data_IF_837533783943
#
_entry.id   IF_837533783943
#
_cell.length_a   1.000
_cell.length_b   1.000
_cell.length_c   1.000
_cell.angle_alpha   90.00
_cell.angle_beta   90.00
_cell.angle_gamma   90.00
#
_symmetry.space_group_name_H-M   'P 1'
#
loop_
_entity.id
_entity.type
_entity.pdbx_description
1 polymer ?
#
# COMPACT_ATOMS: atom_id res chain seq x y z
N UNK A 1 7.09 9.04 -71.51
CA UNK A 1 5.52 8.62 -71.66
C UNK A 1 5.51 8.09 -70.21
N UNK A 2 4.20 8.36 -70.08
CA UNK A 2 2.60 9.06 -70.90
C UNK A 2 1.53 9.72 -69.53
N UNK A 3 0.84 10.92 -70.27
CA UNK A 3 0.33 11.40 -68.91
C UNK A 3 -1.19 11.31 -69.26
N UNK A 4 -2.06 12.50 -68.30
CA UNK A 4 -3.70 12.40 -68.29
C UNK A 4 -4.28 11.59 -67.26
N UNK A 5 -5.44 12.67 -66.78
CA UNK A 5 -6.64 11.52 -66.83
C UNK A 5 -6.30 11.12 -65.31
N UNK A 6 -7.61 10.83 -64.18
CA UNK A 6 -9.16 11.13 -64.47
C UNK A 6 -9.25 12.27 -62.93
N UNK A 7 -10.61 13.12 -63.15
CA UNK A 7 -11.02 14.19 -62.27
C UNK A 7 -11.74 14.03 -61.43
N UNK A 8 -12.52 14.76 -60.33
CA UNK A 8 -13.75 15.02 -59.65
C UNK A 8 -14.21 13.62 -58.71
N UNK A 9 -14.23 14.00 -57.49
CA UNK A 9 -15.32 15.00 -56.63
C UNK A 9 -14.47 15.43 -55.73
N UNK A 10 -14.48 16.64 -54.30
CA UNK A 10 -15.83 17.12 -54.17
C UNK A 10 -16.26 16.63 -53.53
N UNK A 11 -17.13 17.05 -52.15
CA UNK A 11 -17.11 18.33 -51.04
C UNK A 11 -18.01 17.96 -49.98
N UNK A 12 -17.85 18.49 -48.80
CA UNK A 12 -17.25 19.80 -48.31
C UNK A 12 -17.21 19.14 -46.37
N UNK A 13 -16.31 19.71 -46.09
CA UNK A 13 -16.25 20.55 -44.56
C UNK A 13 -15.54 21.53 -43.97
N UNK A 14 -16.23 22.38 -43.35
CA UNK A 14 -15.63 23.70 -43.13
C UNK A 14 -16.07 24.94 -42.56
N UNK A 15 -16.37 24.52 -40.98
CA UNK A 15 -17.07 25.43 -40.11
C UNK A 15 -16.13 25.27 -38.58
N UNK A 16 -15.51 26.27 -37.82
CA UNK A 16 -15.76 27.66 -38.11
C UNK A 16 -14.41 28.39 -37.23
N UNK A 17 -13.86 29.13 -37.28
CA UNK A 17 -12.56 29.76 -36.30
C UNK A 17 -12.67 31.46 -36.77
N UNK A 18 -12.61 32.48 -35.65
CA UNK A 18 -12.87 33.99 -35.69
C UNK A 18 -14.26 34.04 -36.04
N UNK A 19 -14.71 35.62 -35.61
CA UNK A 19 -14.37 36.84 -35.51
C UNK A 19 -14.74 37.14 -34.05
N UNK A 20 -14.20 37.57 -32.97
CA UNK A 20 -13.09 38.71 -32.59
C UNK A 20 -14.17 40.42 -31.90
N UNK A 21 -13.83 40.83 -31.07
CA UNK A 21 -13.75 42.25 -30.56
C UNK A 21 -15.40 42.87 -29.66
N UNK A 22 -14.89 43.63 -28.57
CA UNK A 22 -15.23 44.86 -27.97
C UNK A 22 -16.25 44.45 -27.65
N UNK A 23 -16.57 44.41 -25.83
CA UNK A 23 -16.83 45.62 -24.82
C UNK A 23 -15.65 45.82 -23.93
N UNK A 24 -15.14 46.75 -23.11
CA UNK A 24 -15.09 46.78 -21.73
C UNK A 24 -16.08 48.71 -21.68
N UNK A 25 -16.38 48.07 -19.95
CA UNK A 25 -15.85 48.92 -19.56
C UNK A 25 -15.57 48.52 -17.53
N UNK A 26 -14.08 49.25 -17.10
CA UNK A 26 -14.17 49.26 -15.79
C UNK A 26 -15.08 49.45 -14.69
N UNK A 27 -15.17 48.91 -13.74
CA UNK A 27 -15.52 49.32 -12.24
C UNK A 27 -15.23 47.98 -11.29
N UNK A 28 -14.74 48.62 -9.96
CA UNK A 28 -14.63 47.91 -8.67
C UNK A 28 -15.91 47.39 -8.46
N UNK A 29 -16.00 46.01 -7.62
CA UNK A 29 -15.73 45.80 -6.03
C UNK A 29 -15.89 44.35 -5.83
N UNK A 30 -15.66 44.55 -4.29
CA UNK A 30 -15.33 43.26 -3.61
C UNK A 30 -16.11 42.37 -3.39
N UNK A 31 -16.72 41.16 -3.10
CA UNK A 31 -17.69 40.34 -2.28
C UNK A 31 -18.51 40.06 -3.28
N UNK A 32 -18.82 38.78 -3.10
CA UNK A 32 -19.92 37.95 -3.15
C UNK A 32 -19.71 36.36 -3.37
N UNK A 33 -19.51 35.54 -2.70
CA UNK A 33 -19.47 34.13 -2.80
C UNK A 33 -20.74 33.57 -1.90
N UNK A 34 -21.71 33.22 -2.58
CA UNK A 34 -23.48 32.47 -1.78
C UNK A 34 -23.73 31.79 -3.32
N UNK A 35 -24.23 30.85 -2.39
CA UNK A 35 -25.53 30.38 -3.54
C UNK A 35 -25.06 29.39 -4.83
N UNK A 36 -24.67 28.29 -4.46
CA UNK A 36 -24.99 27.29 -5.25
C UNK A 36 -24.98 25.65 -4.26
N UNK A 37 -26.12 25.81 -3.36
CA UNK A 37 -26.80 24.41 -3.33
C UNK A 37 -28.03 23.56 -3.69
N UNK A 38 -27.48 22.52 -4.31
CA UNK A 38 -28.82 21.51 -4.42
C UNK A 38 -28.78 20.88 -5.55
N UNK A 39 -28.08 19.85 -5.75
CA UNK A 39 -28.23 18.41 -5.56
C UNK A 39 -27.88 17.07 -4.47
N UNK A 40 -28.86 16.48 -4.34
CA UNK A 40 -28.51 15.33 -3.49
C UNK A 40 -28.21 14.19 -3.58
N UNK A 41 -27.30 13.34 -3.76
CA UNK A 41 -26.91 12.10 -3.85
C UNK A 41 -28.21 11.45 -2.54
N UNK A 42 -28.13 9.81 -3.22
CA UNK A 42 -28.94 9.02 -2.32
C UNK A 42 -28.43 7.96 -2.45
N UNK A 43 -28.46 7.67 -0.83
CA UNK A 43 -28.14 6.03 -0.45
C UNK A 43 -27.12 6.00 0.39
N UNK A 44 -26.86 4.84 1.67
CA UNK A 44 -25.87 4.84 2.27
C UNK A 44 -24.68 5.60 2.96
N UNK A 45 -25.10 6.12 3.96
CA UNK A 45 -23.94 7.17 4.81
C UNK A 45 -23.18 6.16 5.76
N UNK A 46 -22.67 4.92 5.25
CA UNK A 46 -21.79 4.41 5.68
C UNK A 46 -20.62 5.04 6.61
N UNK A 47 -20.55 4.82 7.65
CA UNK A 47 -19.31 5.45 8.90
C UNK A 47 -18.03 4.94 8.41
N UNK A 48 -16.80 5.80 8.34
CA UNK A 48 -15.43 5.41 7.79
C UNK A 48 -15.19 4.71 9.12
N UNK A 49 -14.29 3.86 8.79
CA UNK A 49 -13.82 2.76 10.21
C UNK A 49 -12.75 3.85 10.51
N UNK A 50 -12.28 5.07 10.41
CA UNK A 50 -11.85 5.96 11.43
C UNK A 50 -12.42 6.48 12.35
N UNK A 51 -14.00 6.45 12.30
CA UNK A 51 -14.51 6.71 13.03
C UNK A 51 -14.61 5.94 14.54
N UNK A 52 -14.76 4.62 14.20
CA UNK A 52 -14.42 3.52 15.35
C UNK A 52 -13.43 3.79 16.30
N UNK A 53 -12.37 4.42 15.56
CA UNK A 53 -10.94 4.19 15.97
C UNK A 53 -10.58 5.79 16.41
N UNK A 54 -11.02 6.59 16.35
CA UNK A 54 -10.85 7.80 16.69
C UNK A 54 -11.27 8.41 17.91
N UNK A 55 -12.08 7.32 18.66
CA UNK A 55 -12.86 7.21 19.82
C UNK A 55 -12.21 6.93 20.94
N UNK A 56 -11.76 7.29 22.06
CA UNK A 56 -11.54 6.91 23.38
C UNK A 56 -12.77 6.14 24.10
N UNK A 57 -13.75 6.99 23.72
CA UNK A 57 -14.58 6.39 24.28
C UNK A 57 -15.04 5.12 24.20
N UNK A 58 -15.28 4.66 25.72
CA UNK A 58 -16.22 3.57 25.65
C UNK A 58 -17.84 3.82 25.18
N UNK A 59 -17.88 2.24 24.30
CA UNK A 59 -19.77 3.00 23.82
C UNK A 59 -20.25 3.30 25.43
N UNK A 60 -21.09 4.63 25.16
CA UNK A 60 -22.06 4.51 26.02
C UNK A 60 -23.32 3.29 26.05
N UNK A 61 -23.21 2.68 27.67
CA UNK A 61 -23.98 1.33 27.83
C UNK A 61 -25.57 1.71 27.30
N UNK A 62 -25.81 1.69 26.34
CA UNK A 62 -27.14 1.23 25.88
C UNK A 62 -27.11 1.03 24.05
N UNK A 63 -27.04 0.00 23.51
CA UNK A 63 -28.53 -1.22 22.53
C UNK A 63 -27.50 -2.13 22.05
N UNK A 64 -28.26 -3.07 21.67
CA UNK A 64 -27.66 -4.57 21.10
C UNK A 64 -26.67 -5.37 22.17
N UNK A 65 -27.10 -6.22 22.33
CA UNK A 65 -26.01 -7.18 23.20
C UNK A 65 -25.75 -8.17 22.99
N UNK A 66 -25.18 -8.14 21.58
CA UNK A 66 -24.01 -9.34 21.22
C UNK A 66 -23.29 -9.43 21.70
N UNK A 67 -22.79 -10.55 22.39
CA UNK A 67 -21.45 -10.41 23.49
C UNK A 67 -20.39 -10.69 22.52
N UNK A 68 -19.10 -10.16 23.08
CA UNK A 68 -17.49 -10.73 22.65
C UNK A 68 -17.47 -12.06 22.95
N UNK A 69 -16.96 -12.96 22.55
CA UNK A 69 -16.10 -13.53 22.29
C UNK A 69 -14.80 -14.06 22.71
N UNK A 70 -14.50 -14.98 23.54
CA UNK A 70 -13.33 -14.57 24.03
C UNK A 70 -12.79 -16.16 23.62
N UNK A 71 -11.77 -15.81 22.73
CA UNK A 71 -11.05 -17.20 22.44
C UNK A 71 -9.25 -16.99 22.69
N UNK A 72 -8.86 -18.05 22.65
CA UNK A 72 -7.06 -18.40 22.87
C UNK A 72 -6.50 -18.76 21.75
N UNK A 73 -4.74 -18.26 21.67
CA UNK A 73 -4.38 -18.49 20.70
C UNK A 73 -4.04 -19.96 20.91
N UNK A 74 -3.50 -20.57 20.10
CA UNK A 74 -2.82 -22.40 19.78
C UNK A 74 -2.11 -21.95 20.71
N UNK A 75 -1.12 -22.97 21.38
CA UNK A 75 0.05 -23.44 22.50
C UNK A 75 1.07 -23.01 21.48
N UNK A 76 1.08 -23.52 20.51
CA UNK A 76 2.63 -22.69 19.34
C UNK A 76 2.03 -21.58 18.82
N UNK A 77 1.09 -20.77 18.81
CA UNK A 77 1.05 -19.30 18.66
C UNK A 77 1.54 -19.02 19.39
N UNK A 78 1.31 -19.20 21.18
CA UNK A 78 2.18 -18.18 22.38
C UNK A 78 3.36 -18.37 22.23
N UNK A 79 4.15 -19.70 21.88
CA UNK A 79 5.25 -19.58 21.89
C UNK A 79 5.91 -18.53 21.03
N UNK A 80 5.42 -18.64 19.67
CA UNK A 80 6.04 -18.61 18.30
C UNK A 80 5.41 -16.34 18.53
N UNK A 81 4.36 -16.16 19.22
CA UNK A 81 4.20 -15.11 19.21
C UNK A 81 5.52 -14.30 20.25
N UNK A 82 6.15 -14.65 20.89
CA UNK A 82 7.03 -14.54 21.77
C UNK A 82 8.38 -13.87 20.94
N UNK A 83 8.66 -15.21 20.01
CA UNK A 83 10.00 -15.09 19.22
C UNK A 83 10.05 -14.22 18.23
N UNK A 84 8.72 -14.02 17.55
CA UNK A 84 8.32 -12.90 16.79
C UNK A 84 9.04 -11.91 17.13
N UNK A 85 8.06 -11.40 18.88
CA UNK A 85 8.21 -10.05 19.06
C UNK A 85 9.47 -9.60 19.85
N UNK A 86 10.37 -10.74 19.76
CA UNK A 86 11.55 -10.43 20.32
C UNK A 86 13.13 -10.53 19.50
N UNK A 87 12.83 -11.94 18.49
CA UNK A 87 14.52 -12.55 18.03
C UNK A 87 14.11 -12.08 16.04
N UNK A 88 12.83 -12.07 15.85
CA UNK A 88 12.91 -12.14 14.48
C UNK A 88 13.07 -10.36 13.42
N UNK A 89 12.79 -9.82 14.41
CA UNK A 89 13.12 -8.20 13.69
C UNK A 89 13.49 -7.37 14.59
N UNK A 90 15.14 -6.88 14.31
CA UNK A 90 16.45 -6.20 14.91
C UNK A 90 15.47 -4.66 14.93
N UNK A 91 14.52 -4.14 13.89
CA UNK A 91 14.60 -2.87 13.45
C UNK A 91 12.90 -2.71 13.75
N UNK A 92 12.09 -1.79 14.99
CA UNK A 92 10.96 -2.17 15.21
C UNK A 92 9.89 -2.00 14.21
N UNK A 93 10.16 -0.62 13.41
CA UNK A 93 9.87 -0.06 12.70
C UNK A 93 9.28 -1.17 11.31
N UNK A 94 9.87 -2.35 11.06
CA UNK A 94 9.24 -3.04 10.07
C UNK A 94 7.95 -3.56 10.37
N UNK A 95 7.36 -3.40 11.00
CA UNK A 95 5.52 -4.09 11.77
C UNK A 95 4.92 -2.78 10.18
N UNK A 96 5.27 -1.80 10.27
CA UNK A 96 4.71 -0.61 9.23
C UNK A 96 4.76 -1.26 7.84
N UNK A 97 5.75 -2.05 7.62
CA UNK A 97 6.23 -2.81 6.01
C UNK A 97 5.28 -4.06 6.34
N UNK A 98 5.41 -4.58 7.12
CA UNK A 98 4.24 -6.19 7.49
C UNK A 98 2.73 -5.43 7.24
N UNK A 99 2.39 -4.69 7.77
CA UNK A 99 0.91 -4.52 7.79
C UNK A 99 0.62 -3.58 6.27
N UNK A 100 1.82 -2.64 5.36
CA UNK A 100 1.27 -2.19 4.26
C UNK A 100 1.08 -3.48 3.37
N UNK A 101 1.91 -4.45 3.61
CA UNK A 101 2.06 -5.75 2.65
C UNK A 101 0.94 -6.06 2.56
N UNK A 102 0.32 -6.81 3.75
CA UNK A 102 -0.81 -7.26 4.29
C UNK A 102 -2.21 -6.16 3.43
N UNK A 103 -1.97 -4.85 3.69
CA UNK A 103 -3.18 -4.25 3.13
C UNK A 103 -2.87 -4.41 1.76
N UNK A 104 -2.02 -4.49 0.75
CA UNK A 104 -1.87 -4.68 -0.66
C UNK A 104 -2.12 -5.93 -1.36
N UNK A 105 -2.00 -7.20 -0.42
CA UNK A 105 -2.47 -8.25 -0.66
C UNK A 105 -3.56 -8.25 -0.41
N UNK A 106 -4.52 -7.64 0.87
CA UNK A 106 -5.75 -7.23 0.20
C UNK A 106 -6.80 -6.77 -1.07
N UNK A 107 -5.89 -6.20 -0.98
CA UNK A 107 -6.15 -5.16 -2.15
C UNK A 107 -6.40 -5.60 -3.58
N UNK A 108 -5.11 -6.34 -3.60
CA UNK A 108 -5.11 -7.11 -5.03
C UNK A 108 -5.62 -8.88 -4.74
N UNK A 109 -6.16 -9.12 -3.45
CA UNK A 109 -7.12 -10.25 -3.85
C UNK A 109 -8.39 -9.83 -4.49
N UNK A 110 -8.87 -8.43 -4.04
CA UNK A 110 -10.22 -7.96 -4.12
C UNK A 110 -9.93 -7.36 -5.98
N UNK A 111 -9.27 -6.84 -6.35
CA UNK A 111 -8.86 -7.02 -8.10
C UNK A 111 -9.35 -8.40 -8.44
N UNK A 112 -8.39 -9.25 -8.07
CA UNK A 112 -8.67 -10.83 -8.63
C UNK A 112 -10.07 -11.52 -8.76
N UNK A 113 -10.96 -10.59 -7.33
CA UNK A 113 -12.10 -11.34 -7.10
C UNK A 113 -13.11 -10.35 -8.09
N UNK A 114 -12.67 -8.77 -8.10
CA UNK A 114 -13.67 -8.56 -9.44
C UNK A 114 -13.37 -8.88 -10.48
N UNK A 115 -12.39 -8.96 -11.05
CA UNK A 115 -11.71 -9.94 -12.42
C UNK A 115 -12.53 -11.21 -12.50
N UNK A 116 -13.00 -11.94 -11.93
CA UNK A 116 -13.37 -13.46 -11.72
C UNK A 116 -14.65 -13.33 -11.91
N UNK A 117 -15.10 -12.53 -10.91
CA UNK A 117 -16.66 -12.56 -10.24
C UNK A 117 -17.54 -11.93 -11.57
N UNK A 118 -16.89 -10.93 -12.16
CA UNK A 118 -17.93 -10.20 -12.81
C UNK A 118 -19.07 -9.55 -12.28
N UNK A 119 -19.18 -9.53 -10.56
CA UNK A 119 -19.97 -9.09 -10.13
C UNK A 119 -19.98 -7.46 -9.78
N UNK A 120 -21.30 -7.24 -9.78
CA UNK A 120 -21.70 -5.77 -10.00
C UNK A 120 -21.35 -4.77 -8.57
N UNK A 121 -21.50 -6.22 -7.42
CA UNK A 121 -21.32 -5.42 -6.32
C UNK A 121 -20.46 -4.84 -5.45
N UNK A 122 -19.02 -4.95 -6.40
CA UNK A 122 -18.15 -5.14 -6.34
C UNK A 122 -17.00 -3.86 -7.44
N UNK A 123 -18.15 -3.40 -8.03
CA UNK A 123 -17.69 -2.68 -9.48
C UNK A 123 -17.13 -1.40 -9.36
N UNK A 124 -17.89 -0.39 -8.18
CA UNK A 124 -16.98 1.04 -8.07
C UNK A 124 -16.20 0.59 -6.69
N UNK A 125 -15.06 0.58 -6.55
CA UNK A 125 -14.62 0.54 -5.02
C UNK A 125 -12.67 1.02 -5.66
N UNK A 126 -12.56 2.38 -4.09
CA UNK A 126 -11.29 2.57 -4.16
C UNK A 126 -10.65 1.28 -3.75
N UNK A 127 -9.30 1.01 -4.54
CA UNK A 127 -7.61 0.35 -3.89
C UNK A 127 -6.82 1.12 -2.94
N UNK A 128 -6.97 1.37 -1.86
CA UNK A 128 -6.31 2.49 -1.52
C UNK A 128 -5.95 1.97 -0.30
N UNK A 129 -4.54 2.48 0.40
CA UNK A 129 -4.16 2.60 2.35
C UNK A 129 -4.28 3.74 2.83
N UNK A 130 -4.63 3.81 3.71
CA UNK A 130 -4.52 5.02 4.79
C UNK A 130 -3.68 4.73 5.64
N UNK A 131 -3.09 5.40 6.59
CA UNK A 131 -2.69 5.33 7.63
C UNK A 131 -2.94 6.68 8.34
N UNK A 132 -3.12 6.69 9.22
CA UNK A 132 -3.58 7.61 10.54
C UNK A 132 -2.53 7.89 11.83
N UNK A 133 -2.01 8.87 12.14
CA UNK A 133 -0.97 8.87 13.14
C UNK A 133 -1.84 9.84 14.50
N UNK A 134 -1.87 9.48 15.64
CA UNK A 134 -2.62 10.13 16.66
C UNK A 134 -1.48 10.11 17.43
N UNK A 135 -0.51 11.23 18.03
CA UNK A 135 0.15 11.95 19.16
C UNK A 135 -0.15 12.00 20.23
N UNK A 136 -1.65 12.75 19.94
CA UNK A 136 -2.32 12.60 21.33
C UNK A 136 -2.59 11.41 21.95
N UNK A 137 -3.37 10.98 21.30
CA UNK A 137 -3.84 9.14 21.61
C UNK A 137 -2.79 7.95 22.16
N UNK A 138 -0.96 8.49 21.38
CA UNK A 138 -0.32 7.76 20.82
C UNK A 138 -0.40 6.87 19.92
N UNK A 139 -1.29 6.53 18.98
CA UNK A 139 -1.75 5.75 18.17
C UNK A 139 -1.48 5.59 16.61
N UNK A 140 -0.98 4.43 16.15
CA UNK A 140 -0.99 4.28 14.45
C UNK A 140 -1.89 3.67 14.01
N UNK A 141 -2.94 4.44 12.84
CA UNK A 141 -3.58 3.16 12.49
C UNK A 141 -3.23 2.59 10.71
N UNK A 142 -3.75 1.66 10.31
CA UNK A 142 -3.10 1.26 8.55
C UNK A 142 -5.16 0.83 8.74
N UNK A 143 -5.31 1.25 7.57
CA UNK A 143 -6.50 1.00 6.87
C UNK A 143 -6.64 0.84 5.51
N UNK A 144 -7.22 -0.92 4.97
CA UNK A 144 -7.05 -1.16 3.76
C UNK A 144 -8.47 -0.72 3.59
N UNK A 145 -8.54 -0.43 1.64
CA UNK A 145 -9.94 -0.83 1.54
C UNK A 145 -10.14 -2.11 0.55
N UNK A 146 -9.37 -3.10 1.10
CA UNK A 146 -9.92 -4.68 0.22
C UNK A 146 -10.46 -5.60 0.76
N UNK A 147 -10.47 -6.85 0.29
CA UNK A 147 -11.07 -7.81 0.41
C UNK A 147 -11.52 -7.85 1.95
N UNK A 148 -11.18 -7.86 2.79
CA UNK A 148 -11.88 -7.80 4.17
C UNK A 148 -11.40 -9.00 5.05
N UNK A 149 -12.42 -9.01 6.11
CA UNK A 149 -12.41 -10.90 6.35
C UNK A 149 -14.00 -11.12 7.06
N UNK A 150 -14.28 -12.34 7.15
CA UNK A 150 -15.41 -12.68 7.56
C UNK A 150 -14.78 -13.04 9.28
N UNK A 151 -16.23 -13.56 10.09
CA UNK A 151 -15.62 -14.13 11.36
C UNK A 151 -14.81 -14.76 11.51
N UNK A 152 -15.62 -16.08 10.40
CA UNK A 152 -14.30 -17.00 10.49
C UNK A 152 -12.62 -16.86 9.97
N UNK A 153 -12.39 -16.51 8.67
CA UNK A 153 -11.50 -15.85 7.93
C UNK A 153 -10.53 -14.79 9.35
N UNK A 154 -11.19 -14.13 10.50
CA UNK A 154 -10.60 -13.28 10.91
C UNK A 154 -10.30 -14.28 12.16
N UNK A 155 -10.88 -15.20 13.01
CA UNK A 155 -10.62 -16.52 13.76
C UNK A 155 -9.20 -17.13 13.37
N UNK A 156 -8.97 -17.31 12.29
CA UNK A 156 -8.44 -18.46 11.63
C UNK A 156 -7.01 -17.59 11.23
N UNK A 157 -7.24 -16.70 10.51
CA UNK A 157 -6.17 -15.76 10.13
C UNK A 157 -5.47 -14.81 11.46
N UNK A 158 -6.19 -14.49 12.29
CA UNK A 158 -5.43 -13.39 13.52
C UNK A 158 -5.29 -14.40 14.59
N UNK A 159 -5.93 -15.40 14.80
CA UNK A 159 -6.09 -16.55 15.86
C UNK A 159 -5.10 -17.37 15.67
N UNK A 160 -4.25 -17.90 14.85
CA UNK A 160 -3.38 -18.72 14.25
C UNK A 160 -2.31 -18.33 13.41
N UNK A 161 -0.99 -18.06 14.41
CA UNK A 161 -0.12 -17.89 14.02
C UNK A 161 0.33 -18.88 12.62
N UNK A 162 1.35 -18.62 11.74
CA UNK A 162 1.92 -19.27 10.46
C UNK A 162 0.59 -19.59 9.63
N UNK A 163 -0.39 -19.32 9.36
CA UNK A 163 -1.57 -19.41 8.79
C UNK A 163 -1.45 -18.16 7.98
N UNK A 164 -1.21 -18.40 6.93
CA UNK A 164 -1.67 -17.26 5.79
C UNK A 164 -2.56 -17.40 5.00
N UNK A 165 -3.56 -16.50 5.27
CA UNK A 165 -4.74 -16.61 4.08
C UNK A 165 -4.38 -15.77 2.37
N UNK A 166 -3.43 -15.29 2.56
CA UNK A 166 -2.50 -15.12 0.88
C UNK A 166 -1.91 -16.16 0.42
N UNK A 167 -1.54 -17.04 1.12
CA UNK A 167 -1.10 -18.42 0.87
C UNK A 167 -1.93 -19.17 0.30
N UNK A 168 -3.29 -19.37 1.10
CA UNK A 168 -4.57 -20.03 0.97
C UNK A 168 -5.02 -19.68 -0.26
N UNK A 169 -5.18 -18.16 -0.60
CA UNK A 169 -5.25 -18.03 -1.83
C UNK A 169 -4.71 -18.09 -3.05
N UNK A 170 -3.56 -18.01 -3.15
CA UNK A 170 -2.76 -18.45 -4.22
C UNK A 170 -2.52 -20.01 -4.61
N UNK A 171 -2.91 -20.97 -3.21
CA UNK A 171 -3.10 -22.55 -3.87
C UNK A 171 -4.66 -22.53 -4.60
N UNK A 172 -5.72 -21.81 -4.33
CA UNK A 172 -7.11 -21.67 -4.82
C UNK A 172 -6.75 -21.18 -6.30
N UNK A 173 -6.64 -19.87 -6.84
CA UNK A 173 -5.73 -19.46 -8.39
C UNK A 173 -4.90 -20.61 -8.75
N UNK A 174 -4.00 -21.45 -8.03
CA UNK A 174 -3.38 -22.48 -8.99
C UNK A 174 -4.30 -23.43 -9.43
N UNK A 175 -5.29 -23.60 -9.28
CA UNK A 175 -6.53 -25.00 -9.24
C UNK A 175 -7.11 -24.57 -10.72
N UNK A 176 -7.48 -23.26 -10.59
CA UNK A 176 -8.25 -22.48 -11.66
C UNK A 176 -7.51 -22.27 -13.16
N UNK A 177 -6.22 -22.36 -13.00
CA UNK A 177 -5.50 -22.40 -14.22
C UNK A 177 -5.56 -20.76 -15.14
N UNK A 178 -6.32 -19.97 -14.80
CA UNK A 178 -6.42 -18.51 -15.35
C UNK A 178 -5.37 -17.37 -14.51
N UNK A 179 -4.21 -17.69 -13.36
CA UNK A 179 -3.83 -16.98 -13.01
C UNK A 179 -2.22 -16.96 -14.01
N UNK A 180 -2.03 -15.65 -14.52
CA UNK A 180 -0.89 -15.28 -15.10
C UNK A 180 0.17 -14.67 -14.59
N UNK A 181 -0.53 -14.23 -13.05
CA UNK A 181 -0.17 -13.00 -11.98
C UNK A 181 0.34 -13.11 -10.68
N UNK A 182 0.51 -14.21 -10.39
CA UNK A 182 0.79 -14.92 -9.14
C UNK A 182 2.21 -14.44 -8.61
N UNK A 183 2.62 -12.81 -9.42
CA UNK A 183 3.54 -11.90 -8.64
C UNK A 183 3.26 -10.90 -7.79
N UNK A 184 2.17 -11.24 -7.94
CA UNK A 184 1.82 -9.65 -6.41
C UNK A 184 1.64 -9.87 -5.53
N UNK A 185 0.85 -11.10 -4.84
CA UNK A 185 0.59 -11.45 -3.14
C UNK A 185 2.30 -11.87 -2.83
N UNK A 186 1.88 -10.89 -1.38
CA UNK A 186 3.61 -10.73 -0.90
C UNK A 186 3.42 -12.32 0.56
N UNK A 187 2.21 -11.91 1.02
CA UNK A 187 2.49 -12.82 2.34
C UNK A 187 2.08 -14.08 2.28
N UNK A 188 3.40 -14.72 2.32
CA UNK A 188 3.50 -16.05 2.40
C UNK A 188 3.20 -16.87 4.06
N UNK A 189 4.05 -16.08 4.73
CA UNK A 189 4.54 -16.96 5.99
C UNK A 189 3.45 -16.84 7.03
N UNK A 190 2.31 -15.64 7.19
CA UNK A 190 1.23 -15.92 8.25
C UNK A 190 1.73 -14.97 9.88
N UNK A 191 3.05 -15.02 9.38
CA UNK A 191 3.32 -13.85 10.95
C UNK A 191 4.07 -12.12 10.57
N UNK A 192 3.54 -11.63 9.61
CA UNK A 192 3.55 -10.42 9.91
C UNK A 192 2.96 -9.45 10.42
N UNK A 193 1.57 -9.49 10.85
CA UNK A 193 0.46 -9.43 11.89
C UNK A 193 0.77 -8.86 12.73
N UNK A 194 1.72 -9.94 13.64
CA UNK A 194 2.14 -10.08 15.05
C UNK A 194 3.13 -9.81 15.12
N UNK A 195 3.60 -8.47 14.30
CA UNK A 195 5.08 -7.80 14.32
C UNK A 195 4.86 -6.29 15.38
N UNK A 196 2.95 -6.31 15.14
CA UNK A 196 2.25 -5.33 15.80
C UNK A 196 2.71 -4.93 17.37
N UNK A 197 2.70 -5.97 18.24
CA UNK A 197 3.15 -6.25 19.29
C UNK A 197 4.43 -5.88 20.09
N UNK A 198 5.19 -5.85 18.85
CA UNK A 198 6.64 -5.10 19.08
C UNK A 198 6.79 -3.85 19.45
N UNK A 199 5.65 -3.16 19.18
CA UNK A 199 5.57 -1.49 19.47
C UNK A 199 4.20 -1.16 20.48
N UNK A 200 3.24 -2.23 20.53
CA UNK A 200 1.82 -2.12 21.01
C UNK A 200 1.47 -2.58 21.96
N UNK A 201 1.11 -1.65 23.19
CA UNK A 201 0.27 -2.10 24.16
C UNK A 201 -1.16 -3.17 23.94
N UNK A 202 -1.82 -2.83 23.20
CA UNK A 202 -2.75 -3.33 22.44
C UNK A 202 -2.92 -3.36 20.66
N UNK A 203 -3.83 -4.07 20.55
CA UNK A 203 -4.18 -3.62 18.93
C UNK A 203 -5.76 -4.34 18.62
N UNK A 204 -6.28 -3.28 17.99
CA UNK A 204 -7.72 -3.25 17.63
C UNK A 204 -7.43 -3.54 16.18
N UNK A 205 -8.40 -5.06 15.22
CA UNK A 205 -8.47 -4.83 13.96
C UNK A 205 -10.00 -4.82 13.96
N UNK A 206 -10.53 -3.69 13.20
CA UNK A 206 -11.49 -3.87 12.50
C UNK A 206 -11.76 -4.33 11.26
N UNK A 207 -12.65 -4.96 10.77
CA UNK A 207 -12.95 -5.61 9.55
C UNK A 207 -14.60 -6.10 8.92
N UNK A 208 -14.10 -5.76 7.42
CA UNK A 208 -15.73 -6.20 7.04
C UNK A 208 -15.36 -6.51 5.66
N UNK A 209 -15.59 -7.85 5.16
CA UNK A 209 -15.54 -8.71 4.02
C UNK A 209 -16.70 -7.87 3.30
N UNK A 210 -16.14 -8.61 1.68
CA UNK A 210 -16.22 -8.38 0.88
C UNK A 210 -17.79 -8.97 0.31
N UNK A 211 -17.85 -10.34 1.29
CA UNK A 211 -19.01 -10.96 0.55
C UNK A 211 -20.73 -10.50 1.34
N UNK A 212 -21.66 -10.43 0.94
CA UNK A 212 -22.64 -9.78 0.48
C UNK A 212 -23.46 -10.38 2.17
N UNK A 213 -23.60 -9.79 2.86
CA UNK A 213 -24.81 -10.20 4.02
C UNK A 213 -23.73 -10.19 5.05
N UNK A 214 -22.41 -10.32 5.31
CA UNK A 214 -21.08 -10.33 6.22
C UNK A 214 -20.99 -9.22 7.21
N UNK A 215 -21.66 -9.22 8.59
CA UNK A 215 -21.16 -8.16 9.56
C UNK A 215 -19.89 -7.67 9.70
N UNK A 216 -19.88 -6.22 10.05
CA UNK A 216 -17.75 -6.03 10.54
C UNK A 216 -18.19 -6.94 11.28
N UNK A 217 -16.51 -6.92 12.42
CA UNK A 217 -16.00 -7.65 13.46
C UNK A 217 -15.24 -6.50 13.94
N UNK A 218 -15.12 -6.08 15.31
CA UNK A 218 -13.99 -5.62 15.92
C UNK A 218 -13.35 -7.00 16.37
N UNK A 219 -12.29 -7.25 16.46
CA UNK A 219 -10.90 -7.85 16.91
C UNK A 219 -10.44 -7.21 17.83
N UNK A 220 -9.80 -7.75 19.13
CA UNK A 220 -9.11 -7.24 20.03
C UNK A 220 -7.92 -8.06 20.76
N UNK A 221 -7.24 -7.28 20.99
CA UNK A 221 -5.70 -8.39 21.55
C UNK A 221 -4.67 -7.45 22.11
N UNK A 222 -4.01 -7.70 23.46
CA UNK A 222 -2.94 -7.51 24.03
C UNK A 222 -1.56 -8.19 23.85
N UNK A 223 -1.68 -9.68 23.25
CA UNK A 223 -0.48 -10.46 22.74
C UNK A 223 -0.47 -11.17 24.46
N UNK A 224 -1.26 -11.38 25.00
CA UNK A 224 -0.90 -11.96 26.34
C UNK A 224 -1.36 -13.58 26.01
N UNK A 225 -1.90 -14.16 25.12
CA UNK A 225 -2.31 -15.26 25.25
C UNK A 225 -3.88 -16.00 24.57
N UNK A 226 -4.57 -14.70 24.45
CA UNK A 226 -6.20 -14.45 24.16
C UNK A 226 -6.38 -13.29 23.43
N UNK A 227 -7.97 -13.52 22.63
CA UNK A 227 -8.27 -12.59 22.01
C UNK A 227 -9.82 -12.56 22.14
N UNK A 228 -9.98 -11.34 21.93
CA UNK A 228 -12.20 -11.16 21.68
C UNK A 228 -12.82 -10.61 20.32
N UNK A 229 -13.63 -11.10 19.94
CA UNK A 229 -14.34 -11.20 18.78
C UNK A 229 -15.84 -10.59 19.10
N UNK A 230 -16.28 -9.45 18.67
CA UNK A 230 -17.73 -9.16 18.16
C UNK A 230 -17.83 -8.40 17.26
N UNK A 231 -19.48 -8.35 16.60
CA UNK A 231 -19.92 -7.83 15.63
C UNK A 231 -20.04 -6.09 15.95
N UNK A 232 -19.96 -5.85 14.68
CA UNK A 232 -20.28 -4.34 14.98
C UNK A 232 -21.33 -3.95 14.33
N UNK A 233 -22.40 -2.77 14.92
CA UNK A 233 -23.45 -2.57 14.78
C UNK A 233 -23.63 -1.50 13.56
N UNK A 234 -23.37 -0.46 13.46
CA UNK A 234 -23.32 0.50 12.56
C UNK A 234 -22.67 -0.02 11.43
N UNK A 235 -22.85 0.64 10.05
CA UNK A 235 -22.18 0.60 9.06
C UNK A 235 -20.97 0.96 8.64
N UNK A 236 -20.14 -0.37 8.83
CA UNK A 236 -18.41 -0.14 8.55
C UNK A 236 -17.94 -0.35 7.07
N UNK A 237 -17.38 0.75 6.89
CA UNK A 237 -16.83 0.90 4.90
C UNK A 237 -16.18 -0.41 4.99
N UNK A 238 -16.14 -1.77 3.32
CA UNK A 238 -15.27 -2.58 3.46
C UNK A 238 -13.56 -2.52 3.36
N UNK A 239 -13.28 -3.49 4.20
CA UNK A 239 -11.60 -3.64 3.84
C UNK A 239 -11.38 -4.07 5.46
N UNK A 240 -9.97 -4.00 6.09
CA UNK A 240 -9.69 -3.75 7.27
C UNK A 240 -8.67 -2.72 7.81
N UNK A 241 -8.97 -1.88 8.95
CA UNK A 241 -7.95 -1.11 9.57
C UNK A 241 -7.63 -1.96 11.04
N UNK A 242 -6.03 -1.36 11.18
CA UNK A 242 -5.71 -2.53 12.40
C UNK A 242 -4.74 -0.81 12.86
N UNK A 243 -5.71 -0.59 14.32
CA UNK A 243 -5.24 0.60 15.41
C UNK A 243 -4.05 -0.22 16.16
N UNK A 244 -2.81 -0.04 16.04
CA UNK A 244 -2.01 -0.33 17.19
C UNK A 244 -1.95 0.96 18.62
N UNK A 245 -2.29 0.80 19.33
CA UNK A 245 -2.33 1.43 20.96
C UNK A 245 -0.61 1.53 20.88
N UNK A 246 0.45 2.31 20.91
CA UNK A 246 1.29 2.29 21.01
C UNK A 246 2.25 2.40 22.49
N UNK A 247 3.29 1.47 22.89
CA UNK A 247 3.91 1.90 23.93
C UNK A 247 4.56 2.95 24.09
N UNK A 248 5.02 3.53 25.24
CA UNK A 248 5.24 4.65 25.49
C UNK A 248 7.01 5.29 25.11
N UNK A 249 7.77 3.55 24.76
CA UNK A 249 8.79 3.28 24.40
C UNK A 249 9.04 3.82 22.87
N UNK A 250 7.57 3.85 22.07
CA UNK A 250 7.34 3.58 20.37
C UNK A 250 6.40 4.97 20.25
N UNK A 251 6.30 6.04 20.99
CA UNK A 251 5.55 6.78 20.61
C UNK A 251 6.44 7.93 19.20
N UNK A 252 7.77 7.14 18.66
CA UNK A 252 7.84 8.16 17.44
C UNK A 252 7.28 6.94 16.35
N UNK A 253 5.98 6.51 16.66
CA UNK A 253 5.18 5.94 15.77
C UNK A 253 4.19 6.23 15.62
N UNK A 254 3.87 7.41 16.34
CA UNK A 254 2.33 8.45 16.35
C UNK A 254 3.09 9.51 15.71
N UNK A 255 4.30 9.55 14.93
CA UNK A 255 4.81 11.16 14.44
C UNK A 255 4.62 10.84 13.04
N UNK A 256 4.12 11.40 12.19
CA UNK A 256 3.32 11.84 10.71
C UNK A 256 5.06 11.83 9.63
N UNK A 257 6.32 12.40 10.19
CA UNK A 257 7.56 12.24 9.61
C UNK A 257 8.30 11.07 10.23
N UNK A 258 7.75 10.09 11.11
CA UNK A 258 8.33 8.75 11.10
C UNK A 258 7.87 8.24 10.01
N UNK A 259 6.50 8.09 10.18
CA UNK A 259 6.11 7.11 9.25
C UNK A 259 5.65 7.75 7.48
N UNK A 260 6.06 8.89 7.71
CA UNK A 260 6.58 8.96 6.09
C UNK A 260 8.09 8.29 5.57
N UNK A 261 9.04 8.48 6.34
CA UNK A 261 10.40 8.23 6.44
C UNK A 261 10.10 6.40 6.30
N UNK A 262 9.61 6.22 6.89
CA UNK A 262 9.30 4.45 6.89
C UNK A 262 8.50 3.81 5.64
N UNK A 263 7.77 4.77 5.32
CA UNK A 263 6.83 4.08 3.95
C UNK A 263 7.74 4.60 2.57
N UNK A 264 8.56 5.66 2.56
CA UNK A 264 9.95 6.01 1.55
C UNK A 264 10.73 5.41 1.81
N UNK A 265 11.22 4.53 2.44
CA UNK A 265 12.13 3.45 2.83
C UNK A 265 11.33 2.01 2.64
N UNK A 266 10.42 1.26 2.80
CA UNK A 266 9.92 0.71 2.47
C UNK A 266 8.97 0.14 1.17
N UNK A 267 8.21 1.19 1.23
CA UNK A 267 6.51 0.53 0.39
C UNK A 267 6.42 2.01 -0.44
N UNK A 268 7.45 2.70 -1.01
CA UNK A 268 7.44 3.87 -1.82
C UNK A 268 6.92 2.93 -3.50
N UNK A 269 6.94 2.03 -3.50
CA UNK A 269 7.15 1.44 -5.13
C UNK A 269 5.76 0.60 -4.98
N UNK A 270 4.78 0.26 -3.20
CA UNK A 270 3.81 -0.44 -3.51
C UNK A 270 2.65 -0.03 -4.72
N UNK A 271 2.20 -0.69 -5.31
CA UNK A 271 1.51 -0.22 -6.22
C UNK A 271 0.04 0.04 -6.30
N UNK A 272 -0.75 0.02 -4.74
CA UNK A 272 -1.95 0.92 -4.11
C UNK A 272 -1.73 2.11 -3.54
N UNK A 273 -2.19 3.46 -3.57
CA UNK A 273 -2.41 4.73 -3.20
C UNK A 273 -2.11 4.63 -1.69
N UNK A 274 -1.18 5.01 -1.19
CA UNK A 274 -1.06 5.34 0.34
C UNK A 274 -1.01 6.87 0.93
N UNK A 275 -1.99 7.01 1.67
CA UNK A 275 -2.00 7.88 1.95
C UNK A 275 -1.39 7.96 3.60
N UNK A 276 -0.78 9.28 4.01
CA UNK A 276 -0.49 9.45 5.33
C UNK A 276 -1.44 10.57 5.99
N UNK A 277 -2.65 10.99 7.25
CA UNK A 277 -3.55 11.76 7.29
C UNK A 277 -4.37 12.77 6.02
N UNK A 278 -4.49 11.79 5.63
CA UNK A 278 -5.27 12.20 3.42
C UNK A 278 -4.17 12.68 2.67
N UNK A 279 -2.88 13.08 2.90
CA UNK A 279 -1.62 12.73 1.90
C UNK A 279 -1.37 12.08 1.86
N UNK A 280 -1.26 11.74 0.49
CA UNK A 280 -0.66 10.79 -0.61
C UNK A 280 0.65 10.84 -0.60
N UNK A 281 1.46 9.68 -0.10
CA UNK A 281 2.67 9.90 0.03
C UNK A 281 3.45 9.28 -1.36
N UNK A 282 2.93 7.71 -1.72
CA UNK A 282 3.86 7.17 -2.88
C UNK A 282 3.15 7.50 -4.12
N UNK A 283 4.18 7.69 -5.01
CA UNK A 283 3.80 8.43 -6.21
C UNK A 283 4.95 8.20 -7.75
N UNK A 284 6.37 7.43 -7.19
CA UNK A 284 6.99 6.80 -7.51
C UNK A 284 6.93 5.40 -8.35
N UNK A 285 6.79 5.48 -9.82
CA UNK A 285 6.98 4.25 -10.73
C UNK A 285 8.45 3.23 -10.32
N UNK A 286 7.89 2.08 -10.27
CA UNK A 286 9.15 0.79 -10.31
C UNK A 286 9.96 0.80 -11.65
N UNK A 287 10.24 1.69 -12.22
CA UNK A 287 10.97 1.56 -13.14
C UNK A 287 11.42 0.01 -14.12
N UNK A 288 12.39 -0.66 -12.94
CA UNK A 288 12.81 -1.92 -13.39
C UNK A 288 11.78 -2.92 -13.72
N UNK A 289 10.76 -2.72 -13.11
CA UNK A 289 9.17 -3.58 -14.35
C UNK A 289 9.03 -2.96 -15.31
N UNK A 290 8.94 -1.57 -15.68
CA UNK A 290 8.71 -0.80 -16.90
C UNK A 290 9.40 -1.12 -17.81
N UNK A 291 8.55 -1.29 -19.01
CA UNK A 291 9.25 -1.52 -20.22
C UNK A 291 10.18 -0.17 -20.94
N UNK A 292 11.57 -1.09 -20.97
CA UNK A 292 12.71 -0.12 -21.49
C UNK A 292 12.44 0.56 -22.84
N UNK A 293 11.69 0.47 -23.11
CA UNK A 293 11.01 1.52 -24.31
C UNK A 293 10.06 2.74 -24.13
N UNK A 294 9.81 2.58 -22.77
CA UNK A 294 8.72 3.34 -21.87
C UNK A 294 9.58 4.32 -20.61
N UNK A 295 10.69 4.40 -20.94
CA UNK A 295 11.35 5.09 -19.88
C UNK A 295 11.75 5.63 -20.88
N UNK A 296 12.43 7.43 -19.94
CA UNK A 296 12.70 8.23 -20.75
C UNK A 296 14.25 8.49 -19.92
N UNK A 297 15.34 9.16 -20.68
CA UNK A 297 16.70 9.76 -19.85
C UNK A 297 16.84 10.38 -18.57
N UNK A 298 15.86 11.14 -18.30
CA UNK A 298 15.35 12.06 -17.56
C UNK A 298 14.83 11.32 -16.32
N UNK A 299 13.78 10.32 -16.71
CA UNK A 299 13.30 9.58 -15.83
C UNK A 299 14.08 8.50 -14.76
N UNK A 300 15.01 8.42 -16.15
CA UNK A 300 16.42 7.19 -15.55
C UNK A 300 16.68 8.05 -14.41
N UNK A 301 17.46 9.51 -14.84
CA UNK A 301 17.86 10.31 -14.04
C UNK A 301 17.22 10.88 -12.33
N UNK A 302 16.09 10.80 -12.63
CA UNK A 302 15.21 11.56 -11.38
C UNK A 302 15.10 10.00 -10.77
N UNK A 303 15.02 9.12 -10.94
CA UNK A 303 14.75 7.97 -10.58
C UNK A 303 16.39 7.53 -9.86
N UNK A 304 17.35 7.54 -10.86
CA UNK A 304 18.55 7.41 -9.64
C UNK A 304 18.86 8.13 -8.98
N UNK A 305 18.72 9.42 -9.20
CA UNK A 305 18.64 10.44 -8.19
C UNK A 305 17.91 10.17 -7.01
N UNK A 306 16.98 9.53 -6.79
CA UNK A 306 16.36 9.08 -5.60
C UNK A 306 17.05 8.18 -5.26
N UNK A 307 17.04 6.90 -5.77
CA UNK A 307 17.48 5.67 -4.91
C UNK A 307 18.93 5.91 -4.74
N UNK A 308 19.71 6.67 -4.85
CA UNK A 308 21.22 7.46 -4.55
C UNK A 308 21.25 8.24 -3.62
N UNK A 309 20.39 9.26 -3.29
CA UNK A 309 20.64 10.62 -2.97
C UNK A 309 21.66 11.69 -3.69
N UNK A 310 22.15 11.26 -5.26
CA UNK A 310 23.45 11.65 -5.93
C UNK A 310 22.48 13.04 -6.86
N UNK A 311 23.15 13.95 -7.09
CA UNK A 311 22.28 14.81 -7.78
C UNK A 311 23.08 15.35 -9.37
N UNK A 312 24.13 13.75 -9.77
CA UNK A 312 24.44 13.89 -11.19
C UNK A 312 23.38 12.97 -12.35
N UNK A 313 23.75 12.73 -13.29
CA UNK A 313 23.09 11.68 -13.81
C UNK A 313 23.92 10.26 -13.75
N UNK A 314 22.63 9.05 -14.16
CA UNK A 314 23.63 7.92 -15.04
C UNK A 314 24.56 8.42 -15.71
N UNK A 315 25.86 7.56 -15.84
CA UNK A 315 26.50 7.68 -17.27
C UNK A 315 26.46 6.31 -18.01
N UNK A 316 25.89 5.06 -17.32
CA UNK A 316 25.29 4.12 -17.90
C UNK A 316 24.07 3.61 -17.69
N UNK A 317 23.34 3.05 -18.04
CA UNK A 317 21.90 2.22 -17.57
C UNK A 317 21.61 0.74 -18.06
N UNK A 318 21.72 0.11 -17.33
CA UNK A 318 21.39 -1.09 -17.21
C UNK A 318 19.71 -1.70 -17.02
N UNK A 319 19.23 -2.09 -17.91
CA UNK A 319 17.91 -2.66 -17.66
C UNK A 319 18.23 -3.86 -17.99
N UNK A 320 17.99 -5.12 -16.56
CA UNK A 320 17.93 -6.61 -17.31
C UNK A 320 16.37 -7.03 -16.34
N UNK A 321 15.98 -8.18 -17.25
CA UNK A 321 15.19 -8.63 -17.37
C UNK A 321 15.11 -10.27 -17.92
N UNK A 322 14.62 -11.45 -16.45
CA UNK A 322 14.83 -12.43 -16.85
C UNK A 322 13.48 -13.34 -16.31
N UNK A 323 12.90 -14.29 -16.71
CA UNK A 323 12.03 -15.35 -16.27
C UNK A 323 12.09 -16.33 -15.52
N UNK A 324 13.09 -16.58 -16.11
CA UNK A 324 13.71 -18.86 -16.00
C UNK A 324 15.17 -18.30 -15.91
N UNK A 325 15.98 -19.48 -14.89
CA UNK A 325 15.51 -19.84 -13.98
C UNK A 325 15.24 -19.37 -12.98
N UNK A 326 14.90 -17.99 -12.65
CA UNK A 326 14.39 -17.24 -11.68
C UNK A 326 13.56 -16.00 -12.23
N UNK A 327 12.64 -15.48 -11.42
CA UNK A 327 12.29 -14.38 -12.05
C UNK A 327 12.98 -12.58 -11.21
N UNK A 328 13.96 -12.03 -12.33
CA UNK A 328 14.57 -10.75 -11.82
C UNK A 328 14.27 -9.64 -12.78
N UNK A 329 13.87 -8.64 -12.07
CA UNK A 329 14.22 -7.61 -12.62
C UNK A 329 15.06 -6.48 -11.74
N UNK A 330 15.96 -6.49 -12.74
CA UNK A 330 16.91 -4.99 -12.07
C UNK A 330 17.00 -4.23 -12.92
N UNK A 331 17.70 -2.89 -12.64
CA UNK A 331 18.05 -1.49 -12.93
C UNK A 331 19.04 -1.27 -12.25
N UNK A 332 19.84 -0.89 -13.23
CA UNK A 332 21.49 -0.71 -12.88
C UNK A 332 21.81 0.20 -13.54
N UNK A 333 22.43 1.11 -12.26
CA UNK A 333 23.45 2.40 -12.67
C UNK A 333 24.73 2.75 -12.85
N UNK A 334 25.56 3.29 -13.23
CA UNK A 334 26.80 3.27 -13.52
C UNK A 334 26.88 4.96 -13.28
N UNK A 335 27.18 5.44 -12.17
CA UNK A 335 27.07 6.66 -11.37
C UNK A 335 27.99 7.79 -12.57
N UNK A 336 27.52 8.93 -13.34
CA UNK A 336 28.97 10.09 -14.14
C UNK A 336 30.10 10.68 -12.84
N UNK A 337 29.66 11.01 -11.57
CA UNK A 337 30.93 11.21 -10.91
C UNK A 337 31.77 10.38 -10.90
N UNK A 338 32.84 10.10 -10.49
CA UNK A 338 34.13 9.58 -10.02
C UNK A 338 34.21 9.22 -8.86
N UNK A 339 34.13 8.17 -8.54
CA UNK A 339 34.37 7.92 -7.03
C UNK A 339 35.69 7.98 -6.19
N UNK A 340 35.98 9.19 -5.28
CA UNK A 340 37.12 9.69 -4.78
C UNK A 340 37.85 8.57 -3.79
N UNK A 341 39.17 8.61 -3.55
CA UNK A 341 39.46 7.54 -2.03
C UNK A 341 39.31 6.99 -1.26
N UNK A 342 38.72 8.71 -0.69
CA UNK A 342 37.46 7.83 0.80
C UNK A 342 36.06 7.45 0.12
N UNK A 343 35.58 7.48 -0.60
CA UNK A 343 34.46 6.60 -1.26
C UNK A 343 34.72 4.95 -1.72
N UNK A 344 36.25 5.47 -2.04
CA UNK A 344 36.86 3.68 -2.32
C UNK A 344 37.40 3.06 -1.00
N UNK A 345 37.42 3.59 -0.10
CA UNK A 345 37.28 2.67 1.68
C UNK A 345 36.03 2.49 2.29
N UNK A 346 35.47 3.84 1.95
CA UNK A 346 34.02 2.90 3.24
C UNK A 346 33.37 1.93 2.40
N UNK A 347 33.40 1.18 3.35
CA UNK A 347 32.47 0.04 3.43
C UNK A 347 30.67 -0.04 3.41
N UNK A 348 30.35 1.29 4.32
CA UNK A 348 29.54 1.35 4.55
C UNK A 348 28.09 1.54 3.14
N UNK A 349 28.43 2.14 2.47
CA UNK A 349 27.84 2.59 1.31
C UNK A 349 27.93 1.25 -0.22
N UNK A 350 28.49 0.06 0.35
CA UNK A 350 28.31 -0.82 -0.68
C UNK A 350 27.31 -1.73 -1.06
N UNK A 351 26.92 -1.89 -2.13
CA UNK A 351 25.38 -2.92 -2.40
C UNK A 351 24.30 -1.72 -3.23
N UNK A 352 23.22 -2.64 -3.70
CA UNK A 352 22.02 -2.67 -5.25
C UNK A 352 20.84 -2.82 -3.93
N UNK A 353 20.03 -1.74 -4.14
CA UNK A 353 18.97 -2.02 -3.14
C UNK A 353 17.68 -3.45 -3.17
N UNK A 354 17.86 -4.06 -2.42
CA UNK A 354 17.07 -5.91 -3.22
C UNK A 354 15.35 -5.54 -2.69
N UNK A 355 14.47 -5.40 -3.54
CA UNK A 355 13.27 -5.53 -3.64
C UNK A 355 12.78 -6.72 -4.17
N UNK A 356 11.59 -7.04 -3.03
CA UNK A 356 10.76 -8.62 -3.48
C UNK A 356 9.44 -7.82 -3.71
N UNK A 357 8.72 -7.96 -4.85
CA UNK A 357 7.40 -7.72 -5.01
C UNK A 357 6.84 -6.13 -4.66
N UNK A 358 7.70 -5.00 -5.30
CA UNK A 358 8.33 -4.10 -4.91
C UNK A 358 8.44 -3.47 -3.38
N UNK A 359 8.20 -3.94 -3.09
CA UNK A 359 8.52 -3.94 -0.96
C UNK A 359 10.63 -4.01 -0.71
N UNK A 360 10.70 -3.43 -0.15
CA UNK A 360 12.20 -3.47 0.04
C UNK A 360 12.56 -4.08 1.35
N UNK A 361 13.80 -5.17 0.94
CA UNK A 361 14.09 -6.15 1.70
C UNK A 361 15.31 -5.86 2.21
N UNK A 362 16.30 -5.38 1.48
CA UNK A 362 17.67 -4.97 2.03
C UNK A 362 17.93 -3.75 1.24
N UNK A 363 18.12 -2.52 1.87
CA UNK A 363 18.66 -1.08 1.28
C UNK A 363 20.16 -1.60 0.51
N UNK A 364 20.71 -2.02 1.32
CA UNK A 364 22.14 -2.33 0.82
C UNK A 364 22.49 -3.61 0.91
N UNK A 365 22.25 -4.60 -0.36
CA UNK A 365 22.92 -5.71 -0.50
C UNK A 365 23.91 -6.08 -1.25
N UNK A 366 25.51 -5.96 -0.47
CA UNK A 366 26.32 -6.34 -0.68
C UNK A 366 27.01 -7.41 -1.11
N UNK A 367 25.83 -8.42 -1.06
CA UNK A 367 25.89 -9.94 -1.41
C UNK A 367 25.96 -10.43 -3.13
N UNK A 368 25.12 -9.46 -3.62
CA UNK A 368 24.81 -9.69 -4.48
C UNK A 368 25.47 -9.61 -5.53
N UNK A 369 26.29 -8.83 -5.77
CA UNK A 369 27.54 -8.07 -6.94
C UNK A 369 28.73 -8.30 -5.73
N UNK A 370 29.83 -9.07 -7.40
CA UNK A 370 30.71 -8.72 -6.81
C UNK A 370 31.52 -7.92 -6.17
N UNK A 371 32.57 -7.63 -5.23
CA UNK A 371 33.10 -6.52 -4.59
C UNK A 371 33.70 -5.49 -5.39
N UNK A 372 33.87 -5.69 -6.80
CA UNK A 372 34.51 -5.14 -8.17
C UNK A 372 34.02 -4.18 -8.65
N UNK A 373 32.62 -4.62 -8.81
CA UNK A 373 30.95 -3.50 -9.24
C UNK A 373 31.03 -2.74 -8.07
N UNK A 374 31.17 -2.37 -7.08
CA UNK A 374 30.82 -1.75 -5.63
C UNK A 374 30.18 -0.36 -6.18
N UNK A 375 30.79 0.17 -7.27
CA UNK A 375 30.39 1.67 -7.40
C UNK A 375 28.98 1.60 -8.25
N UNK A 376 28.57 0.28 -9.08
CA UNK A 376 27.20 0.43 -9.34
C UNK A 376 26.14 0.45 -8.30
N UNK A 377 25.10 1.25 -8.69
CA UNK A 377 23.98 1.76 -7.86
C UNK A 377 22.65 0.65 -8.41
#
# INVERSE_FOLDING_TARGET
MHLRSILRHRTVLSTSFRILQNYSPTVSNQSNYHHLIHQKPVGRTSIPIQRYLATNAKPDSATSSTRAEKHHFQAETQQLLHIVAKSLYSDKEIFIRELISNANDALEKLRYMQLASGDQSIADDKREIYITVDDINNTLTIKDTGIGMTKSEAIDNLGTIARSGSRLFLEELKKDKAATDEGKIIGQFGVGFYSTFMVSKSVDVITRSYKAGEPAYRWTSDGSGSYEIEPLVDEVERGTAIRCYLRDDCAEFSKEETIKQIVKKYSNFVSAPIYINDVRVNNLRALWMEDSKSISEDEHAEFYRFVTGQYDKPRYTLQYKIDVPINLRALIYVPQYKPNIFDVTQEADVGVALYSRKVLIQAKANQLLPRWLRFVK
#
